data_IF_955615283455
#
_entry.id   IF_955615283455
#
_cell.length_a   1.000
_cell.length_b   1.000
_cell.length_c   1.000
_cell.angle_alpha   90.00
_cell.angle_beta   90.00
_cell.angle_gamma   90.00
#
_symmetry.space_group_name_H-M   'P 1'
#
loop_
_entity.id
_entity.type
_entity.pdbx_description
1 polymer ?
#
# COMPACT_ATOMS: atom_id res chain seq x y z
N UNK A 1 21.73 -6.22 -22.76
CA UNK A 1 20.23 -5.79 -22.75
C UNK A 1 19.20 -6.53 -23.63
N UNK A 2 18.52 -7.59 -22.58
CA UNK A 2 17.95 -8.63 -23.41
C UNK A 2 16.31 -7.59 -23.77
N UNK A 3 16.19 -7.85 -25.19
CA UNK A 3 14.62 -7.67 -25.65
C UNK A 3 13.24 -8.10 -24.96
N UNK A 4 13.33 -9.26 -25.46
CA UNK A 4 12.43 -9.99 -25.13
C UNK A 4 12.52 -10.65 -24.06
N UNK A 5 11.40 -11.00 -22.71
CA UNK A 5 11.60 -12.04 -21.36
C UNK A 5 10.66 -13.46 -21.92
N UNK A 6 11.40 -14.24 -21.73
CA UNK A 6 11.02 -15.17 -21.66
C UNK A 6 9.82 -15.88 -20.43
N UNK A 7 10.03 -15.16 -19.24
CA UNK A 7 8.91 -15.57 -17.86
C UNK A 7 8.65 -14.27 -18.01
N UNK A 8 8.23 -13.74 -19.01
CA UNK A 8 7.25 -11.95 -18.94
C UNK A 8 6.11 -11.77 -17.79
N UNK A 9 5.38 -13.00 -18.06
CA UNK A 9 4.22 -12.90 -17.19
C UNK A 9 4.77 -13.49 -16.09
N UNK A 10 5.51 -14.10 -15.24
CA UNK A 10 6.04 -14.19 -13.92
C UNK A 10 6.82 -12.47 -13.49
N UNK A 11 7.29 -12.30 -14.59
CA UNK A 11 7.95 -10.85 -14.21
C UNK A 11 6.75 -10.04 -13.86
N UNK A 12 6.15 -9.84 -14.43
CA UNK A 12 4.78 -8.95 -14.30
C UNK A 12 4.39 -9.13 -12.87
N UNK A 13 4.15 -10.22 -12.54
CA UNK A 13 3.30 -10.99 -11.53
C UNK A 13 4.19 -10.41 -10.30
N UNK A 14 5.28 -10.61 -10.39
CA UNK A 14 6.36 -10.11 -9.07
C UNK A 14 6.47 -8.55 -8.92
N UNK A 15 6.65 -7.72 -10.31
CA UNK A 15 6.53 -6.63 -9.98
C UNK A 15 4.95 -6.10 -9.66
N UNK A 16 4.26 -6.13 -9.53
CA UNK A 16 3.02 -6.11 -9.12
C UNK A 16 2.91 -6.06 -7.24
N UNK A 17 3.46 -7.42 -7.00
CA UNK A 17 3.74 -7.91 -5.34
C UNK A 17 4.91 -7.44 -5.06
N UNK A 18 5.74 -6.57 -5.77
CA UNK A 18 7.08 -5.84 -4.95
C UNK A 18 6.35 -4.67 -5.04
N UNK A 19 5.56 -4.02 -6.03
CA UNK A 19 4.55 -2.61 -5.49
C UNK A 19 3.87 -2.79 -4.04
N UNK A 20 3.11 -3.41 -4.25
CA UNK A 20 1.97 -3.88 -3.27
C UNK A 20 2.67 -4.45 -1.43
N UNK A 21 3.81 -4.15 -1.61
CA UNK A 21 4.92 -4.57 -0.41
C UNK A 21 4.61 -6.38 -0.45
N UNK A 22 4.36 -7.22 -0.93
CA UNK A 22 4.02 -8.42 -0.99
C UNK A 22 4.95 -9.69 -1.08
N UNK A 23 5.95 -9.17 -1.88
CA UNK A 23 7.03 -9.88 -2.22
C UNK A 23 8.02 -10.17 -1.15
N UNK A 24 8.90 -10.78 -0.46
CA UNK A 24 9.77 -11.36 0.10
C UNK A 24 10.93 -10.00 -0.19
N UNK A 25 11.70 -9.94 0.70
CA UNK A 25 12.76 -9.47 0.30
C UNK A 25 14.00 -10.14 -0.33
N UNK A 26 13.98 -11.33 -0.46
CA UNK A 26 14.91 -12.60 -1.17
C UNK A 26 14.03 -11.99 -2.72
N UNK A 27 13.25 -11.60 -2.99
CA UNK A 27 11.96 -11.94 -4.12
C UNK A 27 12.56 -10.45 -4.65
N UNK A 28 12.50 -9.34 -4.33
CA UNK A 28 12.50 -8.10 -4.84
C UNK A 28 14.36 -8.09 -5.10
N UNK A 29 15.08 -8.31 -4.21
CA UNK A 29 16.75 -8.50 -4.23
C UNK A 29 16.98 -8.89 -5.87
N UNK A 30 16.18 -10.27 -5.79
CA UNK A 30 16.49 -10.92 -6.96
C UNK A 30 16.31 -10.24 -8.54
N UNK A 31 15.00 -9.72 -8.40
CA UNK A 31 14.57 -8.55 -9.45
C UNK A 31 15.32 -7.66 -9.58
N UNK A 32 15.27 -6.56 -8.48
CA UNK A 32 16.25 -5.40 -9.03
C UNK A 32 18.05 -5.57 -9.03
N UNK A 33 18.43 -6.72 -8.75
CA UNK A 33 19.57 -7.37 -9.28
C UNK A 33 19.91 -7.64 -11.18
N UNK A 34 18.86 -8.18 -11.49
CA UNK A 34 18.71 -8.17 -13.37
C UNK A 34 17.39 -7.48 -13.59
N UNK A 35 16.37 -6.54 -13.26
CA UNK A 35 15.83 -6.43 -14.38
C UNK A 35 16.53 -4.86 -15.49
N UNK A 36 17.66 -4.59 -14.53
CA UNK A 36 18.13 -3.44 -15.68
C UNK A 36 19.02 -4.27 -16.99
N UNK A 37 19.00 -5.24 -17.23
CA UNK A 37 19.33 -6.51 -17.49
C UNK A 37 18.37 -6.73 -18.89
N UNK A 38 17.09 -6.73 -18.85
CA UNK A 38 16.08 -7.23 -19.21
C UNK A 38 15.09 -6.02 -19.36
N UNK A 39 15.29 -4.98 -20.74
CA UNK A 39 14.19 -4.23 -21.30
C UNK A 39 12.81 -4.41 -21.50
N UNK A 40 12.24 -5.77 -21.45
CA UNK A 40 10.45 -5.31 -20.95
C UNK A 40 10.52 -5.06 -19.89
N UNK A 41 11.38 -6.06 -18.48
CA UNK A 41 10.99 -5.83 -16.68
C UNK A 41 11.20 -4.42 -16.18
N UNK A 42 12.54 -3.60 -16.72
CA UNK A 42 12.81 -2.37 -16.88
C UNK A 42 11.49 -1.45 -16.85
N UNK A 43 11.23 -1.69 -17.98
CA UNK A 43 9.94 -0.81 -18.80
C UNK A 43 8.60 -1.12 -18.09
N UNK A 44 8.50 -2.36 -17.47
CA UNK A 44 7.20 -2.82 -17.38
C UNK A 44 7.14 -1.84 -15.92
N UNK A 45 8.43 -2.23 -14.92
CA UNK A 45 8.55 -1.98 -13.81
C UNK A 45 8.07 -0.53 -13.50
N UNK A 46 8.77 0.48 -14.29
CA UNK A 46 8.77 1.93 -14.64
C UNK A 46 7.28 2.33 -14.66
N UNK A 47 6.92 1.36 -15.83
CA UNK A 47 5.18 1.75 -16.29
C UNK A 47 4.54 1.68 -14.62
N UNK A 48 4.67 0.47 -14.48
CA UNK A 48 3.71 0.48 -13.01
C UNK A 48 3.91 0.76 -11.98
N UNK A 49 5.34 1.20 -11.83
CA UNK A 49 5.48 2.40 -10.82
C UNK A 49 4.78 3.58 -10.88
N UNK A 50 4.83 4.13 -12.18
CA UNK A 50 3.83 5.36 -13.01
C UNK A 50 2.80 5.46 -12.77
N UNK A 51 2.40 4.27 -13.04
CA UNK A 51 0.58 4.31 -12.78
C UNK A 51 0.25 3.80 -11.24
N UNK A 52 0.71 3.31 -10.69
CA UNK A 52 0.67 2.91 -8.92
C UNK A 52 1.18 4.55 -8.17
N UNK A 53 1.79 5.35 -8.69
CA UNK A 53 1.89 7.01 -8.12
C UNK A 53 0.57 8.14 -9.03
N UNK A 54 0.46 7.58 -10.13
CA UNK A 54 -0.79 8.40 -10.59
C UNK A 54 -2.25 8.20 -10.15
N UNK A 55 -2.62 6.80 -10.00
CA UNK A 55 -3.31 6.45 -8.77
C UNK A 55 -3.60 6.84 -7.09
N UNK A 56 -2.51 6.54 -6.75
CA UNK A 56 -2.37 7.35 -5.45
C UNK A 56 -2.16 8.86 -5.28
N UNK A 57 -2.18 9.39 -6.48
CA UNK A 57 -2.63 10.96 -6.58
C UNK A 57 -4.10 11.68 -6.64
N UNK A 58 -4.53 10.67 -7.48
CA UNK A 58 -6.31 11.04 -7.96
C UNK A 58 -6.97 10.44 -6.99
N UNK A 59 -6.65 9.19 -6.48
CA UNK A 59 -7.44 8.40 -5.58
C UNK A 59 -7.25 8.31 -4.20
N UNK A 60 -6.99 9.58 -3.72
CA UNK A 60 -6.52 10.08 -2.24
C UNK A 60 -8.19 10.64 -1.39
N UNK A 61 -8.99 9.47 -1.19
CA UNK A 61 -9.27 9.77 -0.42
C UNK A 61 -9.30 10.30 1.44
N UNK A 62 -9.63 11.42 1.66
CA UNK A 62 -9.38 11.87 2.84
C UNK A 62 -10.86 11.31 3.51
N UNK A 63 -10.51 11.46 5.06
CA UNK A 63 -11.61 10.46 5.89
C UNK A 63 -12.14 11.93 5.47
N UNK A 64 -13.67 12.54 6.19
CA UNK A 64 -14.61 13.58 5.90
C UNK A 64 -14.23 13.72 7.23
N UNK A 65 -13.80 15.35 8.05
CA UNK A 65 -14.07 15.74 9.21
C UNK A 65 -15.06 15.09 10.44
N UNK A 66 -16.27 15.51 9.36
CA UNK A 66 -17.35 15.14 10.08
C UNK A 66 -17.67 13.64 11.00
N UNK A 67 -17.18 13.07 9.87
CA UNK A 67 -17.25 11.43 10.71
C UNK A 67 -16.01 11.11 11.56
N UNK A 68 -14.72 12.23 11.71
CA UNK A 68 -13.90 12.01 12.33
C UNK A 68 -14.30 12.71 13.68
N UNK A 69 -15.18 13.76 13.65
CA UNK A 69 -15.51 14.31 14.75
C UNK A 69 -16.71 13.68 15.18
N UNK A 70 -17.54 12.81 14.88
CA UNK A 70 -18.33 12.09 15.54
C UNK A 70 -17.84 10.81 16.36
N UNK A 71 -17.02 10.16 15.80
CA UNK A 71 -16.22 9.23 16.06
C UNK A 71 -15.68 9.72 17.62
N UNK A 72 -15.00 10.61 17.69
CA UNK A 72 -14.26 11.16 18.83
C UNK A 72 -15.05 11.93 19.95
N UNK A 73 -16.14 12.05 19.36
CA UNK A 73 -17.67 13.07 20.06
C UNK A 73 -17.98 11.24 21.03
N UNK A 74 -18.33 10.56 20.48
CA UNK A 74 -18.90 9.32 21.10
C UNK A 74 -17.75 8.60 21.76
N UNK A 75 -16.51 8.50 21.89
CA UNK A 75 -15.38 7.86 22.20
C UNK A 75 -15.37 8.82 23.21
N UNK A 76 -15.66 10.15 23.58
CA UNK A 76 -15.37 10.97 25.01
C UNK A 76 -16.22 11.01 25.64
N UNK A 77 -17.58 10.65 25.21
CA UNK A 77 -19.01 10.39 26.22
C UNK A 77 -18.70 8.93 26.63
N UNK A 78 -18.34 8.03 25.75
CA UNK A 78 -18.12 6.62 26.64
C UNK A 78 -16.65 6.76 27.97
N UNK A 79 -15.91 7.60 27.50
CA UNK A 79 -15.13 7.92 28.33
C UNK A 79 -15.50 8.69 29.76
N UNK A 80 -16.32 9.63 29.57
CA UNK A 80 -17.02 10.31 30.50
C UNK A 80 -18.12 9.31 31.29
N UNK A 81 -18.90 8.57 30.62
CA UNK A 81 -19.98 7.45 31.32
C UNK A 81 -18.46 6.83 32.32
N UNK A 82 -18.10 6.11 31.90
CA UNK A 82 -16.61 5.40 32.27
C UNK A 82 -16.27 5.50 33.63
N UNK A 83 -15.92 7.11 33.60
CA UNK A 83 -15.23 7.41 34.62
C UNK A 83 -16.02 8.13 35.82
N UNK A 84 -17.40 8.19 35.42
CA UNK A 84 -18.44 8.54 35.93
C UNK A 84 -19.03 7.20 37.16
N UNK A 85 -19.22 5.97 36.28
CA UNK A 85 -19.60 4.77 36.53
C UNK A 85 -18.91 3.73 37.71
N UNK A 86 -17.66 4.23 37.13
CA UNK A 86 -16.56 3.52 37.70
C UNK A 86 -16.62 3.50 39.55
N UNK A 87 -16.88 4.73 39.82
CA UNK A 87 -16.66 4.91 40.95
C UNK A 87 -18.12 4.85 41.57
N UNK A 88 -18.76 4.33 40.99
CA UNK A 88 -20.01 3.71 41.60
C UNK A 88 -21.14 2.70 41.60
N UNK A 89 -19.46 1.60 41.24
CA UNK A 89 -19.68 0.13 41.57
C UNK A 89 -17.94 -0.07 42.12
N UNK A 90 -17.47 0.66 42.41
CA UNK A 90 -16.36 0.15 43.30
C UNK A 90 -16.13 0.75 44.62
#
# INVERSE_FOLDING_TARGET
MKMNCEHHQDCMQLIQKILDGEASVDEKEAFFANKDLCMPCQKGYELELSLKANLKSKCQLSCPEQIISKIRSKLFLLLILISILIPLFC
#
